data_IF_444978980991
#
_entry.id   IF_444978980991
#
_cell.length_a   1.000
_cell.length_b   1.000
_cell.length_c   1.000
_cell.angle_alpha   90.00
_cell.angle_beta   90.00
_cell.angle_gamma   90.00
#
_symmetry.space_group_name_H-M   'P 1'
#
loop_
_entity.id
_entity.type
_entity.pdbx_description
1 polymer ?
#
# COMPACT_ATOMS: atom_id res chain seq x y z
N UNK A 1 33.31 14.37 39.27
CA UNK A 1 33.01 13.35 39.80
C UNK A 1 33.20 12.00 38.99
N UNK A 2 33.97 10.99 38.94
CA UNK A 2 33.86 9.61 38.33
C UNK A 2 32.23 9.33 38.04
N UNK A 3 31.99 9.24 36.60
CA UNK A 3 30.79 8.41 36.26
C UNK A 3 30.40 7.08 36.70
N UNK A 4 29.75 6.73 37.22
CA UNK A 4 29.70 5.70 37.75
C UNK A 4 28.91 4.93 36.34
N UNK A 5 29.58 3.62 36.05
CA UNK A 5 29.33 2.88 34.73
C UNK A 5 28.40 1.62 34.87
N UNK A 6 27.39 1.48 35.52
CA UNK A 6 26.42 0.58 35.92
C UNK A 6 26.95 -0.52 34.41
N UNK A 7 27.22 -1.80 35.16
CA UNK A 7 27.22 -2.87 34.58
C UNK A 7 26.09 -3.13 33.57
N UNK A 8 25.98 -3.45 32.17
CA UNK A 8 24.75 -3.69 31.84
C UNK A 8 24.17 -5.38 31.96
N UNK A 9 23.09 -5.36 31.77
CA UNK A 9 22.33 -6.62 32.84
C UNK A 9 22.72 -7.57 31.37
N UNK A 10 22.46 -8.76 32.08
CA UNK A 10 22.83 -9.89 30.63
C UNK A 10 21.83 -10.24 29.75
N UNK A 11 20.88 -9.41 30.00
CA UNK A 11 19.82 -9.09 28.55
C UNK A 11 19.83 -7.93 27.90
N UNK A 12 20.43 -7.30 28.37
CA UNK A 12 20.86 -6.12 27.11
C UNK A 12 21.84 -6.00 26.57
N UNK A 13 23.32 -7.03 26.89
CA UNK A 13 24.32 -7.59 26.35
C UNK A 13 23.84 -8.93 25.34
N UNK A 14 22.53 -9.55 25.92
CA UNK A 14 22.47 -10.72 24.67
C UNK A 14 21.38 -9.69 23.04
N UNK A 15 20.71 -8.90 23.85
CA UNK A 15 20.32 -8.00 22.83
C UNK A 15 21.03 -7.16 22.07
N UNK A 16 22.45 -6.40 22.16
CA UNK A 16 23.35 -5.84 21.79
C UNK A 16 24.18 -7.14 21.08
N UNK A 17 24.47 -8.41 21.53
CA UNK A 17 25.21 -9.42 20.53
C UNK A 17 24.45 -9.49 19.44
N UNK A 18 23.23 -9.63 19.53
CA UNK A 18 21.97 -9.74 18.45
C UNK A 18 21.99 -9.08 17.34
N UNK A 19 21.84 -7.67 17.63
CA UNK A 19 22.06 -6.51 17.26
C UNK A 19 23.97 -6.02 15.77
N UNK A 20 24.59 -7.06 17.20
CA UNK A 20 25.85 -7.21 16.44
C UNK A 20 25.87 -7.63 15.34
N UNK A 21 25.49 -9.20 15.89
CA UNK A 21 24.93 -10.23 14.61
C UNK A 21 24.48 -9.96 13.27
N UNK A 22 23.23 -9.14 13.42
CA UNK A 22 22.46 -8.82 12.12
C UNK A 22 23.39 -7.81 11.57
N UNK A 23 23.98 -6.80 12.09
CA UNK A 23 25.15 -5.79 11.21
C UNK A 23 26.21 -6.50 10.84
N UNK A 24 27.01 -7.58 10.91
CA UNK A 24 27.91 -8.64 10.69
C UNK A 24 27.32 -9.17 9.25
N UNK A 25 26.09 -9.68 9.50
CA UNK A 25 25.19 -10.56 8.21
C UNK A 25 24.90 -9.26 7.17
N UNK A 26 24.59 -8.38 7.52
CA UNK A 26 24.31 -7.55 6.68
C UNK A 26 25.25 -7.21 5.95
N UNK A 27 26.30 -6.88 6.51
CA UNK A 27 27.75 -6.45 5.81
C UNK A 27 27.80 -7.77 5.36
N UNK A 28 27.93 -8.86 5.77
CA UNK A 28 28.33 -10.06 5.00
C UNK A 28 27.68 -10.41 3.30
N UNK A 29 26.15 -9.74 3.66
CA UNK A 29 25.67 -10.27 2.51
C UNK A 29 25.28 -8.98 1.34
N UNK A 30 26.14 -7.91 1.94
CA UNK A 30 26.99 -6.75 0.77
C UNK A 30 28.11 -7.19 0.37
N UNK A 31 28.97 -7.79 0.69
CA UNK A 31 30.07 -8.53 0.46
C UNK A 31 30.08 -9.37 -0.35
N UNK A 32 28.78 -10.15 -0.22
CA UNK A 32 29.04 -11.36 -1.37
C UNK A 32 27.96 -11.08 -2.57
N UNK A 33 26.67 -10.42 -2.06
CA UNK A 33 26.33 -10.31 -3.11
C UNK A 33 26.40 -9.27 -4.39
N UNK A 34 28.26 -9.16 -4.25
CA UNK A 34 28.71 -8.54 -5.18
C UNK A 34 29.61 -9.62 -6.04
N UNK A 35 29.97 -10.91 -5.30
CA UNK A 35 30.41 -11.79 -6.26
C UNK A 35 29.78 -13.05 -6.72
N UNK A 36 28.45 -12.93 -6.97
CA UNK A 36 27.47 -14.28 -7.25
C UNK A 36 27.26 -13.95 -8.78
N UNK A 37 27.49 -13.12 -9.51
CA UNK A 37 27.50 -12.57 -10.75
C UNK A 37 28.34 -12.14 -11.30
N UNK A 38 29.10 -12.85 -12.28
CA UNK A 38 30.03 -12.98 -13.14
C UNK A 38 31.13 -13.87 -13.23
N UNK A 39 30.65 -14.87 -13.85
CA UNK A 39 31.98 -15.80 -14.09
C UNK A 39 30.87 -16.30 -15.45
N UNK A 40 30.34 -16.07 -16.31
CA UNK A 40 30.16 -16.75 -17.64
C UNK A 40 30.18 -14.69 -18.63
N UNK A 41 31.46 -14.32 -18.19
CA UNK A 41 31.82 -13.42 -19.35
C UNK A 41 33.24 -13.30 -19.50
N UNK A 42 34.07 -14.45 -20.17
CA UNK A 42 35.25 -14.17 -21.09
C UNK A 42 35.07 -13.75 -21.75
N UNK A 43 35.95 -13.05 -22.31
CA UNK A 43 36.30 -11.95 -23.37
C UNK A 43 35.73 -10.34 -23.59
N UNK A 44 35.99 -9.63 -22.91
CA UNK A 44 36.83 -8.56 -23.35
C UNK A 44 37.80 -7.64 -22.18
N UNK A 45 39.16 -7.98 -23.24
CA UNK A 45 40.00 -7.07 -22.34
C UNK A 45 39.74 -5.33 -22.58
N UNK A 46 40.90 -5.09 -21.41
CA UNK A 46 41.47 -3.51 -21.39
C UNK A 46 40.28 -2.57 -22.00
N UNK A 47 40.27 -1.47 -20.37
CA UNK A 47 40.58 -0.56 -20.25
C UNK A 47 40.60 0.39 -19.23
N UNK A 48 42.02 0.23 -18.23
CA UNK A 48 42.21 1.37 -17.04
C UNK A 48 41.15 2.57 -16.99
N UNK A 49 40.50 3.01 -15.87
CA UNK A 49 40.52 4.42 -15.62
C UNK A 49 40.85 4.54 -14.07
N UNK A 50 41.83 4.18 -13.83
CA UNK A 50 42.66 5.02 -12.32
C UNK A 50 42.03 6.88 -13.19
N UNK A 51 41.33 7.72 -11.88
CA UNK A 51 41.74 9.21 -12.12
C UNK A 51 41.05 9.85 -10.80
N UNK A 52 41.86 9.82 -9.84
CA UNK A 52 42.90 10.95 -9.72
C UNK A 52 42.14 12.52 -9.81
N UNK A 53 42.13 12.78 -8.47
CA UNK A 53 42.37 13.99 -8.04
C UNK A 53 43.23 15.31 -9.29
N UNK A 54 42.31 16.38 -9.92
CA UNK A 54 43.24 17.43 -9.83
C UNK A 54 42.20 18.54 -10.74
N UNK A 55 42.08 19.56 -9.98
CA UNK A 55 41.54 21.00 -11.20
C UNK A 55 42.49 21.40 -11.94
N UNK A 56 41.48 22.13 -12.86
CA UNK A 56 41.65 23.32 -13.53
C UNK A 56 40.82 23.85 -14.55
N UNK A 57 40.25 24.45 -14.47
CA UNK A 57 39.49 25.43 -15.70
C UNK A 57 40.30 25.87 -16.73
N UNK A 58 39.66 26.08 -17.79
CA UNK A 58 39.94 26.88 -19.23
C UNK A 58 39.04 26.18 -20.27
N UNK A 59 38.03 27.17 -20.71
CA UNK A 59 37.57 27.34 -22.09
C UNK A 59 37.35 26.50 -23.67
N UNK A 60 35.89 25.70 -23.46
CA UNK A 60 35.65 25.84 -25.21
C UNK A 60 35.67 24.98 -25.62
N UNK A 61 35.52 24.08 -26.84
CA UNK A 61 33.74 24.41 -27.66
C UNK A 61 33.51 23.30 -28.20
N UNK A 62 31.98 23.51 -28.60
CA UNK A 62 31.50 22.62 -29.78
C UNK A 62 31.52 21.31 -30.31
N UNK A 63 30.49 20.44 -29.85
CA UNK A 63 30.24 19.75 -31.05
C UNK A 63 28.67 19.09 -30.81
N UNK A 64 27.85 19.94 -31.70
CA UNK A 64 26.72 19.32 -32.08
C UNK A 64 26.59 18.30 -32.61
N UNK A 65 25.59 17.18 -32.12
CA UNK A 65 25.09 15.96 -32.60
C UNK A 65 23.38 16.54 -32.31
N UNK A 66 22.47 16.74 -34.07
CA UNK A 66 21.86 16.88 -34.31
C UNK A 66 20.70 15.52 -34.14
N UNK A 67 19.48 15.61 -33.44
CA UNK A 67 18.42 14.68 -34.07
C UNK A 67 17.14 15.39 -33.34
N UNK A 68 16.41 16.36 -33.58
CA UNK A 68 15.84 16.14 -35.18
C UNK A 68 14.78 15.36 -34.37
N UNK A 69 13.44 15.63 -33.69
CA UNK A 69 12.15 15.44 -33.82
C UNK A 69 11.43 16.28 -32.92
N UNK A 70 10.91 17.30 -33.51
CA UNK A 70 10.26 18.51 -33.33
C UNK A 70 8.50 17.89 -32.71
N UNK A 71 7.77 18.07 -31.67
CA UNK A 71 6.75 19.04 -31.93
C UNK A 71 6.68 19.60 -30.56
N UNK A 72 5.59 20.51 -30.04
CA UNK A 72 5.08 20.88 -29.24
C UNK A 72 5.65 21.63 -28.06
N UNK A 73 5.97 22.93 -27.91
CA UNK A 73 6.04 23.82 -27.11
C UNK A 73 4.69 24.37 -26.35
N UNK A 74 4.40 24.13 -25.14
CA UNK A 74 4.07 25.01 -24.40
C UNK A 74 4.80 26.38 -23.30
N UNK A 75 4.41 27.28 -23.01
CA UNK A 75 5.27 28.16 -23.04
C UNK A 75 5.82 28.00 -21.57
N UNK A 76 7.03 27.87 -21.38
CA UNK A 76 7.46 27.82 -19.63
C UNK A 76 7.36 29.26 -19.09
N UNK A 77 6.72 29.11 -17.72
CA UNK A 77 7.29 30.58 -17.21
C UNK A 77 8.61 30.78 -16.75
N UNK A 78 9.08 32.13 -17.00
CA UNK A 78 10.09 32.80 -16.62
C UNK A 78 10.17 32.28 -14.88
N UNK A 79 11.96 31.57 -14.74
CA UNK A 79 12.30 32.06 -13.71
C UNK A 79 12.74 33.06 -13.05
N UNK A 80 11.94 33.93 -11.79
CA UNK A 80 12.05 35.26 -11.29
C UNK A 80 13.17 34.97 -10.86
N UNK A 81 14.14 36.04 -10.48
CA UNK A 81 15.33 36.44 -9.68
C UNK A 81 14.60 36.29 -8.60
N UNK A 82 15.34 36.00 -7.21
CA UNK A 82 15.56 36.30 -5.72
C UNK A 82 17.06 35.66 -5.43
N UNK A 83 17.98 36.93 -5.67
CA UNK A 83 17.39 37.73 -3.95
C UNK A 83 18.86 37.28 -2.83
N UNK A 84 20.04 37.64 -2.83
CA UNK A 84 20.81 38.34 -2.03
C UNK A 84 21.12 36.96 -0.52
N UNK A 85 22.04 36.03 -1.00
CA UNK A 85 22.47 35.79 0.32
C UNK A 85 23.82 36.56 1.24
N UNK A 86 23.01 36.86 2.23
CA UNK A 86 23.49 37.99 3.22
C UNK A 86 24.10 36.62 4.16
N UNK A 87 26.06 37.06 3.84
CA UNK A 87 26.22 36.42 5.17
C UNK A 87 26.80 37.12 6.18
N UNK A 88 25.90 37.42 6.86
CA UNK A 88 26.24 37.67 8.85
C UNK A 88 27.38 36.72 9.05
N UNK A 89 28.55 36.85 8.96
CA UNK A 89 29.47 36.29 10.22
C UNK A 89 28.83 37.18 11.75
N UNK A 90 27.70 36.35 12.42
CA UNK A 90 28.26 37.14 13.82
C UNK A 90 28.60 36.04 14.43
N UNK A 91 30.02 36.30 15.29
CA UNK A 91 30.93 35.35 15.96
C UNK A 91 30.84 35.86 17.25
N UNK A 92 29.90 35.63 18.05
CA UNK A 92 30.16 35.83 19.67
C UNK A 92 29.94 34.66 20.33
N UNK A 93 30.32 34.59 21.21
CA UNK A 93 31.05 34.04 22.44
C UNK A 93 30.00 33.65 23.57
N UNK A 94 29.61 32.65 23.47
CA UNK A 94 28.65 32.02 24.28
C UNK A 94 29.15 30.66 24.65
N UNK A 95 30.16 30.74 25.52
CA UNK A 95 30.42 30.18 26.82
C UNK A 95 29.07 29.04 27.70
N UNK A 96 28.70 29.03 27.34
CA UNK A 96 27.11 28.76 28.43
C UNK A 96 26.95 27.39 28.31
N UNK A 97 26.95 26.51 29.46
CA UNK A 97 26.39 25.34 29.81
C UNK A 97 26.50 24.26 28.77
N UNK A 98 27.29 23.46 28.93
CA UNK A 98 27.22 21.87 28.46
C UNK A 98 26.31 21.22 29.17
N UNK A 99 24.45 21.27 28.45
CA UNK A 99 23.66 20.64 28.47
C UNK A 99 23.30 19.29 28.19
N UNK A 100 23.91 18.03 28.59
CA UNK A 100 23.97 17.08 28.01
C UNK A 100 22.23 16.11 27.61
N UNK A 101 21.71 16.73 27.65
CA UNK A 101 20.25 16.09 27.45
C UNK A 101 19.60 16.84 26.53
N UNK A 102 20.52 17.72 25.18
CA UNK A 102 19.57 18.57 24.34
C UNK A 102 19.93 17.66 22.67
N UNK A 103 20.02 16.02 23.03
CA UNK A 103 20.25 15.15 21.97
C UNK A 103 18.94 15.19 21.29
N UNK A 104 18.43 16.63 21.05
CA UNK A 104 16.89 16.23 19.79
C UNK A 104 17.78 15.80 18.93
N UNK A 105 17.22 14.42 18.65
CA UNK A 105 17.14 13.26 17.45
C UNK A 105 16.47 13.67 16.67
N UNK A 106 17.59 14.40 15.69
CA UNK A 106 17.42 14.83 14.23
C UNK A 106 17.41 13.96 13.40
N UNK A 107 15.93 13.15 12.96
CA UNK A 107 15.75 12.46 12.63
C UNK A 107 16.74 12.62 11.20
N UNK A 108 17.83 11.20 11.08
CA UNK A 108 18.60 11.12 9.64
C UNK A 108 17.73 11.10 8.45
N UNK A 109 17.43 12.37 7.89
CA UNK A 109 16.61 12.15 6.70
C UNK A 109 17.09 11.80 5.89
N UNK A 110 18.57 11.48 5.79
CA UNK A 110 19.37 10.71 5.08
C UNK A 110 19.03 9.47 4.70
N UNK A 111 18.83 9.19 6.29
CA UNK A 111 18.80 7.83 6.35
C UNK A 111 17.16 7.58 5.91
N UNK A 112 16.44 8.17 6.38
CA UNK A 112 15.07 7.98 6.01
C UNK A 112 14.60 8.16 4.53
N UNK A 113 15.42 9.08 3.97
CA UNK A 113 15.01 8.92 2.39
C UNK A 113 15.87 7.93 1.63
N UNK A 114 16.93 7.23 2.20
CA UNK A 114 17.44 6.15 1.44
C UNK A 114 16.68 4.76 1.83
N UNK A 115 15.90 4.44 2.98
CA UNK A 115 14.84 3.65 3.00
C UNK A 115 13.30 3.56 2.47
N UNK A 116 12.95 5.22 2.41
CA UNK A 116 12.01 5.28 1.38
C UNK A 116 12.41 5.05 -0.16
N UNK A 117 13.73 5.71 -0.70
CA UNK A 117 13.95 4.80 -1.62
C UNK A 117 14.37 3.53 -1.73
N UNK A 118 14.74 2.76 -1.03
CA UNK A 118 14.75 1.30 -1.18
C UNK A 118 13.38 0.40 -1.22
N UNK A 119 12.39 1.53 -0.28
CA UNK A 119 10.88 0.78 -0.33
C UNK A 119 10.97 0.92 -1.81
N UNK A 120 10.94 2.44 -2.45
CA UNK A 120 10.19 2.15 -3.80
C UNK A 120 10.97 1.50 -4.45
N UNK A 121 12.25 1.73 -4.33
CA UNK A 121 13.10 0.39 -5.46
C UNK A 121 12.56 -1.44 -5.18
N UNK A 122 12.02 -1.58 -4.15
CA UNK A 122 11.44 -3.13 -4.06
C UNK A 122 10.39 -3.04 -4.49
N UNK A 123 9.09 -2.11 -4.23
CA UNK A 123 8.36 -2.30 -4.71
C UNK A 123 8.09 -2.17 -6.37
N UNK A 124 9.28 -0.96 -6.76
CA UNK A 124 9.07 -1.40 -8.58
C UNK A 124 9.32 -2.74 -8.87
N UNK A 125 11.02 -3.10 -8.12
CA UNK A 125 10.69 -4.41 -8.22
C UNK A 125 10.07 -5.75 -8.34
N UNK A 126 9.30 -5.48 -7.13
CA UNK A 126 7.95 -6.32 -6.93
C UNK A 126 6.86 -6.33 -8.07
N UNK A 127 6.38 -5.20 -8.41
CA UNK A 127 5.67 -4.53 -9.53
C UNK A 127 6.35 -4.68 -10.52
N UNK A 128 7.58 -5.32 -11.31
CA UNK A 128 8.08 -5.79 -12.42
C UNK A 128 7.83 -7.31 -12.33
N UNK A 129 8.04 -8.14 -11.31
CA UNK A 129 7.90 -9.18 -10.70
C UNK A 129 6.64 -9.73 -11.33
N UNK A 130 5.42 -8.74 -9.94
CA UNK A 130 3.72 -9.29 -10.76
C UNK A 130 3.55 -8.95 -12.20
N UNK A 131 4.23 -8.08 -12.97
CA UNK A 131 3.49 -8.01 -14.71
C UNK A 131 4.40 -9.17 -15.40
N UNK A 132 5.35 -9.97 -14.44
CA UNK A 132 6.22 -11.01 -15.43
C UNK A 132 5.73 -12.40 -15.35
N UNK A 133 4.12 -12.55 -14.12
CA UNK A 133 3.51 -13.69 -14.34
C UNK A 133 2.45 -13.53 -15.39
N UNK A 134 2.42 -12.49 -16.20
CA UNK A 134 2.19 -12.47 -17.80
C UNK A 134 2.88 -13.32 -18.58
N UNK A 135 4.03 -13.40 -18.84
CA UNK A 135 4.71 -14.42 -19.48
C UNK A 135 4.04 -16.01 -19.57
N UNK A 136 3.98 -16.07 -17.94
CA UNK A 136 3.04 -17.45 -17.80
C UNK A 136 1.85 -17.31 -18.88
N UNK A 137 1.28 -16.67 -18.60
CA UNK A 137 0.23 -16.13 -19.75
C UNK A 137 0.17 -16.46 -21.08
N UNK A 138 0.83 -16.06 -21.38
CA UNK A 138 1.01 -15.27 -22.68
C UNK A 138 1.80 -16.52 -23.36
N UNK A 139 2.98 -17.50 -22.52
CA UNK A 139 3.23 -18.68 -22.41
C UNK A 139 1.88 -20.01 -22.60
N UNK A 140 1.31 -20.00 -22.04
CA UNK A 140 -0.27 -20.31 -21.67
C UNK A 140 -0.84 -20.04 -23.32
N UNK A 141 -1.38 -19.14 -23.17
CA UNK A 141 -1.80 -18.37 -24.75
C UNK A 141 -0.88 -19.24 -25.98
N UNK A 142 0.06 -18.82 -25.86
CA UNK A 142 0.86 -19.68 -27.23
C UNK A 142 0.90 -20.94 -27.31
N UNK A 143 0.46 -22.16 -26.41
CA UNK A 143 0.84 -22.76 -26.03
C UNK A 143 -0.58 -23.54 -26.36
N UNK A 144 -1.44 -22.64 -26.00
CA UNK A 144 -2.91 -23.08 -26.75
C UNK A 144 -3.05 -22.70 -27.90
N UNK A 145 -2.55 -22.30 -28.62
CA UNK A 145 -2.39 -21.78 -30.37
C UNK A 145 -1.84 -22.47 -31.22
N UNK A 146 -0.29 -23.10 -30.60
CA UNK A 146 0.22 -23.87 -31.27
C UNK A 146 -0.72 -25.47 -30.75
N UNK A 147 -1.26 -25.62 -31.55
CA UNK A 147 -1.79 -26.84 -32.12
C UNK A 147 -0.40 -27.53 -32.88
N UNK A 148 0.30 -27.98 -32.30
CA UNK A 148 1.87 -28.36 -32.92
C UNK A 148 1.09 -30.01 -32.94
N UNK A 149 0.97 -30.14 -33.96
CA UNK A 149 0.53 -31.44 -34.85
C UNK A 149 0.99 -32.85 -33.73
N UNK A 150 0.48 -33.43 -33.25
CA UNK A 150 1.03 -34.74 -32.28
C UNK A 150 2.29 -35.61 -32.43
N UNK A 151 2.52 -35.77 -33.82
CA UNK A 151 3.64 -36.54 -34.48
C UNK A 151 5.24 -35.46 -34.27
N UNK A 152 4.88 -34.21 -33.68
CA UNK A 152 5.55 -32.93 -33.89
C UNK A 152 6.18 -32.65 -32.27
N UNK A 153 4.94 -32.65 -31.58
CA UNK A 153 4.91 -32.78 -30.01
C UNK A 153 5.70 -33.87 -29.52
N UNK A 154 6.81 -33.70 -28.57
CA UNK A 154 7.54 -34.72 -28.17
C UNK A 154 7.07 -34.51 -26.82
N UNK A 155 5.84 -36.08 -26.49
CA UNK A 155 4.88 -35.83 -25.40
C UNK A 155 5.22 -35.35 -24.50
N UNK A 156 4.50 -34.22 -23.87
CA UNK A 156 4.16 -33.69 -22.37
C UNK A 156 2.76 -32.78 -22.13
N UNK A 157 2.12 -32.89 -21.56
CA UNK A 157 0.91 -32.51 -20.82
C UNK A 157 0.27 -32.05 -21.91
N UNK A 158 -1.50 -31.75 -21.52
CA UNK A 158 -2.52 -32.36 -20.72
C UNK A 158 -4.23 -33.14 -20.92
N UNK A 159 -4.31 -34.20 -20.46
CA UNK A 159 -5.61 -34.00 -19.76
C UNK A 159 -6.79 -33.58 -20.00
N UNK A 160 -7.42 -34.59 -21.03
CA UNK A 160 -8.85 -34.50 -20.79
C UNK A 160 -9.54 -35.51 -21.67
N UNK A 161 -9.82 -36.10 -20.46
CA UNK A 161 -10.61 -37.71 -21.37
C UNK A 161 -10.46 -38.84 -22.40
N UNK A 162 -10.35 -39.86 -21.49
CA UNK A 162 -11.03 -40.59 -22.26
C UNK A 162 -10.02 -41.84 -22.83
N UNK A 163 -9.65 -42.87 -22.54
CA UNK A 163 -9.72 -44.40 -23.36
C UNK A 163 -8.50 -44.25 -24.20
N UNK A 164 -7.51 -44.87 -24.05
CA UNK A 164 -6.23 -45.24 -25.39
C UNK A 164 -5.04 -45.38 -24.84
N UNK A 165 -4.71 -45.96 -24.86
CA UNK A 165 -2.71 -45.92 -24.13
C UNK A 165 -1.66 -45.15 -24.81
N UNK A 166 -1.57 -44.27 -24.32
CA UNK A 166 0.17 -44.54 -24.09
C UNK A 166 0.61 -42.92 -23.05
N UNK A 167 0.31 -43.10 -21.97
CA UNK A 167 0.80 -42.53 -21.16
C UNK A 167 1.83 -42.65 -20.95
N UNK A 168 3.12 -42.05 -21.26
CA UNK A 168 4.50 -42.13 -20.65
C UNK A 168 4.25 -42.01 -19.26
N UNK A 169 4.23 -43.26 -19.11
CA UNK A 169 3.92 -43.56 -17.66
C UNK A 169 5.79 -43.26 -17.02
N UNK A 170 5.18 -41.75 -16.42
CA UNK A 170 6.80 -41.39 -15.88
C UNK A 170 6.89 -42.64 -14.69
N UNK A 171 7.68 -43.86 -14.94
CA UNK A 171 7.95 -44.87 -13.92
C UNK A 171 9.64 -43.99 -13.36
N UNK A 172 8.90 -43.58 -12.24
CA UNK A 172 9.84 -43.66 -11.49
C UNK A 172 10.55 -44.76 -11.39
N UNK A 173 12.06 -45.12 -11.75
CA UNK A 173 12.64 -46.25 -12.00
C UNK A 173 12.38 -47.26 -11.44
N UNK A 174 11.73 -47.15 -10.21
CA UNK A 174 11.16 -48.52 -8.84
C UNK A 174 10.26 -49.28 -9.22
N UNK A 175 8.86 -48.11 -9.72
CA UNK A 175 7.21 -48.70 -10.31
C UNK A 175 7.48 -50.12 -10.86
N UNK A 176 8.82 -49.62 -11.98
CA UNK A 176 9.18 -50.99 -13.39
C UNK A 176 9.84 -52.10 -12.65
N UNK A 177 10.04 -52.25 -11.63
CA UNK A 177 10.60 -53.09 -11.04
C UNK A 177 9.90 -53.85 -9.84
N UNK A 178 8.74 -53.49 -9.74
CA UNK A 178 7.42 -53.89 -8.65
C UNK A 178 6.94 -55.05 -9.85
N UNK A 179 6.63 -54.73 -11.01
CA UNK A 179 6.23 -55.60 -11.98
C UNK A 179 6.51 -56.95 -11.80
N UNK A 180 5.71 -57.86 -12.43
CA UNK A 180 5.43 -59.55 -12.20
C UNK A 180 6.32 -59.85 -13.53
N UNK A 181 7.85 -60.06 -13.81
CA UNK A 181 8.48 -60.22 -15.21
C UNK A 181 7.29 -61.14 -16.09
N UNK A 182 6.78 -62.12 -15.30
CA UNK A 182 6.02 -63.35 -16.10
C UNK A 182 4.70 -62.94 -16.85
N UNK A 183 4.56 -60.93 -16.54
CA UNK A 183 3.60 -60.15 -16.96
C UNK A 183 4.45 -59.30 -18.41
N UNK A 184 5.27 -59.17 -18.43
CA UNK A 184 6.35 -58.22 -19.17
C UNK A 184 6.32 -59.36 -20.49
N UNK A 185 6.48 -58.43 -21.59
CA UNK A 185 6.61 -58.82 -22.94
C UNK A 185 8.17 -59.17 -22.94
N UNK A 186 8.89 -59.71 -24.23
CA UNK A 186 10.09 -60.31 -24.10
C UNK A 186 10.82 -59.11 -24.61
N UNK A 187 10.61 -57.99 -24.88
CA UNK A 187 11.09 -56.54 -24.95
C UNK A 187 11.55 -56.04 -23.64
N UNK A 188 10.27 -55.85 -23.01
CA UNK A 188 10.06 -55.00 -21.85
C UNK A 188 10.99 -56.00 -20.86
N UNK A 189 11.20 -57.11 -20.94
CA UNK A 189 11.87 -58.21 -20.14
C UNK A 189 13.22 -58.11 -20.00
N UNK A 190 13.54 -57.80 -21.39
CA UNK A 190 15.62 -57.67 -21.43
C UNK A 190 15.53 -56.15 -20.84
N UNK A 191 14.68 -55.36 -21.30
CA UNK A 191 14.71 -53.84 -20.80
C UNK A 191 14.45 -54.05 -18.98
N UNK A 192 14.00 -54.74 -18.34
CA UNK A 192 13.74 -55.35 -17.17
C UNK A 192 15.30 -56.26 -16.70
N UNK A 193 15.68 -56.68 -16.74
CA UNK A 193 16.95 -57.58 -16.80
C UNK A 193 18.05 -56.29 -16.85
N UNK A 194 18.45 -55.08 -17.90
CA UNK A 194 19.28 -54.52 -18.19
C UNK A 194 19.03 -53.65 -16.54
N UNK A 195 17.94 -53.17 -16.30
CA UNK A 195 17.93 -52.29 -15.24
C UNK A 195 17.89 -52.99 -14.22
N UNK A 196 17.55 -54.00 -13.64
CA UNK A 196 18.19 -54.93 -13.14
C UNK A 196 19.48 -55.52 -12.86
N UNK A 197 20.27 -55.23 -13.17
CA UNK A 197 21.68 -55.40 -13.94
C UNK A 197 22.50 -53.92 -13.58
N UNK A 198 21.93 -53.25 -13.86
CA UNK A 198 22.31 -51.97 -13.72
C UNK A 198 22.27 -51.34 -12.04
N UNK A 199 21.21 -51.47 -11.76
CA UNK A 199 21.20 -51.43 -10.18
C UNK A 199 21.74 -51.87 -9.44
N UNK A 200 22.37 -53.16 -9.41
CA UNK A 200 22.80 -53.97 -9.00
C UNK A 200 24.89 -53.82 -8.91
N UNK A 201 24.89 -53.41 -10.04
CA UNK A 201 26.14 -52.38 -10.41
C UNK A 201 26.20 -51.14 -9.59
N UNK A 202 25.47 -50.43 -10.02
CA UNK A 202 25.22 -49.02 -9.30
C UNK A 202 24.26 -48.72 -8.45
N UNK A 203 24.76 -50.09 -7.37
CA UNK A 203 23.87 -49.19 -6.30
C UNK A 203 24.45 -48.45 -5.55
N UNK A 204 25.33 -48.22 -5.40
CA UNK A 204 26.01 -46.97 -4.25
C UNK A 204 25.49 -45.67 -4.90
N UNK A 205 25.74 -45.28 -6.69
CA UNK A 205 25.21 -44.53 -7.23
C UNK A 205 23.76 -43.97 -6.72
N UNK A 206 22.63 -44.97 -6.91
CA UNK A 206 20.98 -44.89 -6.47
C UNK A 206 21.42 -44.66 -5.01
N UNK A 207 21.72 -45.19 -3.94
CA UNK A 207 21.70 -44.22 -2.73
C UNK A 207 22.49 -43.33 -2.60
N UNK A 208 23.13 -43.08 -3.29
CA UNK A 208 23.66 -41.61 -3.08
C UNK A 208 22.95 -40.18 -3.83
N UNK A 209 21.97 -41.22 -5.07
CA UNK A 209 21.28 -39.96 -5.75
C UNK A 209 19.35 -40.09 -4.80
N UNK A 210 19.29 -41.08 -4.01
CA UNK A 210 18.04 -41.07 -3.01
C UNK A 210 18.79 -40.05 -1.86
N UNK A 211 19.79 -40.20 -1.31
CA UNK A 211 19.95 -39.18 -0.43
C UNK A 211 19.92 -38.08 -0.57
N UNK A 212 20.65 -37.61 -2.24
CA UNK A 212 20.45 -36.14 -2.73
C UNK A 212 19.23 -35.94 -3.56
N UNK A 213 17.97 -36.68 -3.47
CA UNK A 213 16.29 -36.48 -3.52
C UNK A 213 15.80 -36.15 -2.46
N UNK A 214 16.11 -36.94 -1.38
CA UNK A 214 15.85 -36.90 -0.04
C UNK A 214 16.36 -35.41 0.79
N UNK A 215 17.44 -35.12 0.52
CA UNK A 215 18.06 -33.43 0.71
C UNK A 215 17.41 -32.64 0.41
N UNK A 216 17.44 -32.77 -1.19
CA UNK A 216 16.51 -31.77 -1.82
C UNK A 216 14.87 -31.81 -1.35
N UNK A 217 14.38 -32.49 -1.06
CA UNK A 217 12.77 -32.39 -0.57
C UNK A 217 12.71 -32.16 0.78
N UNK A 218 13.89 -32.36 1.30
CA UNK A 218 13.79 -31.51 2.75
C UNK A 218 14.47 -30.10 2.67
N UNK A 219 14.84 -29.28 2.03
CA UNK A 219 15.41 -28.61 1.74
C UNK A 219 14.05 -27.59 1.57
N UNK A 220 13.59 -28.18 -0.10
CA UNK A 220 11.90 -27.60 -0.22
C UNK A 220 11.18 -27.47 0.92
N UNK A 221 11.02 -28.95 1.65
CA UNK A 221 9.88 -28.75 2.46
C UNK A 221 9.89 -27.56 3.80
N UNK A 222 11.36 -27.60 3.93
CA UNK A 222 11.81 -25.88 4.90
C UNK A 222 11.37 -25.28 4.69
N UNK A 223 11.85 -24.68 3.05
CA UNK A 223 11.87 -23.48 2.32
C UNK A 223 9.94 -23.40 2.55
N UNK A 224 9.31 -23.92 2.10
CA UNK A 224 7.80 -24.08 2.56
C UNK A 224 7.23 -23.64 3.37
N UNK A 225 7.75 -24.38 4.46
CA UNK A 225 7.33 -23.96 5.55
C UNK A 225 7.46 -22.50 6.06
N UNK A 226 8.98 -22.13 6.12
CA UNK A 226 9.71 -20.54 6.27
C UNK A 226 8.46 -19.63 5.49
N UNK A 227 8.37 -19.69 3.94
CA UNK A 227 7.40 -19.40 3.32
C UNK A 227 5.96 -18.99 3.59
N UNK A 228 5.02 -20.11 4.08
CA UNK A 228 4.03 -20.65 4.70
C UNK A 228 3.81 -19.63 6.24
N UNK A 229 5.01 -19.69 6.98
CA UNK A 229 4.97 -19.07 8.01
C UNK A 229 5.12 -17.16 7.91
N UNK A 230 5.74 -17.09 6.76
CA UNK A 230 5.89 -15.76 6.41
C UNK A 230 4.45 -14.92 6.04
N UNK A 231 3.76 -16.27 4.88
CA UNK A 231 2.49 -15.32 4.56
C UNK A 231 1.61 -15.47 5.52
N UNK A 232 1.15 -16.16 6.72
CA UNK A 232 0.38 -15.96 7.45
C UNK A 232 0.71 -14.95 8.45
N UNK A 233 2.31 -14.18 8.86
CA UNK A 233 2.43 -13.05 9.26
C UNK A 233 2.28 -11.58 8.44
N UNK A 234 2.51 -12.01 7.27
CA UNK A 234 1.96 -11.04 6.48
C UNK A 234 0.71 -10.39 5.98
N UNK A 235 -0.25 -11.49 6.16
CA UNK A 235 -1.70 -11.37 6.05
C UNK A 235 -2.83 -11.28 7.23
N UNK A 236 -1.66 -11.41 8.47
CA UNK A 236 -2.12 -10.50 9.35
C UNK A 236 -1.94 -8.86 9.79
N UNK A 237 -0.57 -9.12 9.28
CA UNK A 237 -0.48 -7.04 9.20
C UNK A 237 -0.79 -6.60 8.07
N UNK A 238 -1.52 -6.96 7.07
CA UNK A 238 -2.68 -6.30 5.96
C UNK A 238 -4.03 -6.39 6.59
N UNK A 239 -4.46 -7.28 7.35
CA UNK A 239 -5.82 -7.24 8.09
C UNK A 239 -5.60 -6.06 9.20
N UNK A 240 -4.55 -5.88 10.16
CA UNK A 240 -4.17 -4.92 10.59
C UNK A 240 -4.46 -3.63 9.87
N UNK A 241 -3.54 -3.28 9.43
CA UNK A 241 -3.66 -2.13 8.22
C UNK A 241 -4.73 -2.25 7.70
N UNK A 242 -5.52 -2.79 7.92
CA UNK A 242 -7.03 -2.90 6.76
C UNK A 242 -7.89 -2.04 8.11
N UNK A 243 -7.86 -2.68 9.33
CA UNK A 243 -8.26 -2.50 10.33
C UNK A 243 -8.32 -0.74 11.35
N UNK A 244 -7.09 -0.74 10.84
CA UNK A 244 -6.21 0.80 11.62
C UNK A 244 -6.97 1.60 10.29
N UNK A 245 -6.99 1.75 9.07
CA UNK A 245 -7.81 2.53 7.84
C UNK A 245 -9.30 2.89 8.05
N UNK A 246 -9.66 1.46 8.75
CA UNK A 246 -11.55 1.63 8.75
C UNK A 246 -11.49 2.35 10.47
N UNK A 247 -10.67 1.82 11.38
CA UNK A 247 -10.96 3.26 12.17
C UNK A 247 -10.74 4.57 12.38
N UNK A 248 -9.69 5.12 11.31
CA UNK A 248 -9.29 6.19 11.37
C UNK A 248 -10.70 6.94 10.59
N UNK A 249 -11.32 5.89 9.38
CA UNK A 249 -12.36 6.49 8.61
C UNK A 249 -13.31 6.48 9.72
N UNK A 250 -13.84 5.97 10.81
CA UNK A 250 -15.02 6.03 11.98
C UNK A 250 -14.79 6.92 12.72
N UNK A 251 -13.54 6.96 12.75
CA UNK A 251 -12.70 8.39 14.18
C UNK A 251 -13.04 9.82 13.38
N UNK A 252 -13.11 10.42 11.85
CA UNK A 252 -13.56 11.20 11.20
C UNK A 252 -15.11 11.43 11.01
N UNK A 253 -15.37 10.30 10.59
CA UNK A 253 -17.16 10.53 10.42
C UNK A 253 -17.65 11.05 12.18
N UNK A 254 -17.29 10.28 12.94
CA UNK A 254 -17.75 10.50 14.96
C UNK A 254 -17.32 11.78 14.72
N UNK A 255 -15.97 12.52 14.47
CA UNK A 255 -15.68 13.62 14.46
C UNK A 255 -16.59 14.72 13.99
N UNK A 256 -16.78 14.96 12.39
CA UNK A 256 -17.66 15.61 11.84
C UNK A 256 -19.25 15.42 11.85
N UNK A 257 -19.84 13.88 12.86
CA UNK A 257 -20.70 14.65 13.67
C UNK A 257 -20.80 15.42 14.57
N UNK A 258 -19.94 15.52 15.58
CA UNK A 258 -19.74 16.23 16.94
C UNK A 258 -20.01 17.66 16.16
N UNK A 259 -18.82 17.87 15.33
CA UNK A 259 -19.05 19.46 14.58
C UNK A 259 -20.47 19.59 14.38
N UNK A 260 -20.87 18.51 13.58
CA UNK A 260 -22.13 19.00 13.12
C UNK A 260 -23.06 19.18 14.13
N UNK A 261 -23.37 18.36 15.52
CA UNK A 261 -24.27 18.60 16.32
C UNK A 261 -23.67 20.13 17.24
N UNK A 262 -22.45 20.32 17.52
CA UNK A 262 -21.82 21.70 17.84
C UNK A 262 -22.32 22.40 17.06
N UNK A 263 -22.44 22.82 15.79
CA UNK A 263 -22.63 23.79 14.89
C UNK A 263 -23.88 24.37 15.05
N UNK A 264 -25.27 23.17 15.38
CA UNK A 264 -26.42 23.11 15.80
C UNK A 264 -26.48 23.62 16.70
N UNK A 265 -26.39 23.12 17.64
CA UNK A 265 -26.06 23.93 18.70
C UNK A 265 -25.64 25.60 19.02
N UNK A 266 -24.79 26.23 18.29
CA UNK A 266 -24.30 27.61 18.21
C UNK A 266 -25.01 28.14 17.74
N UNK A 267 -26.14 27.65 16.16
CA UNK A 267 -26.74 28.45 15.72
C UNK A 267 -28.34 28.50 16.32
N UNK A 268 -28.80 27.26 17.11
CA UNK A 268 -30.15 27.91 18.30
C UNK A 268 -29.68 28.28 19.19
N UNK A 269 -28.32 28.73 19.77
CA UNK A 269 -27.99 29.57 20.86
C UNK A 269 -28.53 30.73 20.74
N UNK A 270 -29.76 31.41 21.68
CA UNK A 270 -29.98 32.60 21.52
C UNK A 270 -28.97 33.96 21.37
N UNK A 271 -28.94 34.49 20.29
CA UNK A 271 -28.32 35.71 20.42
C UNK A 271 -28.54 36.79 21.47
N UNK A 272 -27.08 36.83 22.08
CA UNK A 272 -26.97 38.10 23.54
C UNK A 272 -28.10 38.99 22.60
N UNK A 273 -28.77 40.25 23.53
CA UNK A 273 -28.78 41.65 22.40
C UNK A 273 -27.83 42.27 22.78
N UNK A 274 -27.00 42.86 21.79
CA UNK A 274 -26.46 43.45 21.45
C UNK A 274 -24.84 42.91 20.30
N UNK A 275 -24.59 41.64 20.23
CA UNK A 275 -23.77 40.83 19.44
C UNK A 275 -24.50 41.98 17.96
N UNK A 276 -23.32 41.83 17.39
CA UNK A 276 -23.64 42.30 15.69
C UNK A 276 -24.12 41.06 15.41
N UNK A 277 -25.42 41.61 14.28
CA UNK A 277 -26.44 40.29 13.47
C UNK A 277 -24.96 39.34 13.09
N UNK A 278 -24.73 38.54 12.81
CA UNK A 278 -23.78 37.55 12.49
C UNK A 278 -24.42 36.38 11.32
N UNK A 279 -23.74 37.53 10.09
CA UNK A 279 -24.26 37.08 9.11
C UNK A 279 -23.97 35.77 8.62
N UNK A 280 -24.84 34.84 8.44
CA UNK A 280 -24.29 33.13 7.72
C UNK A 280 -24.81 33.06 6.75
N UNK A 281 -23.92 32.57 6.25
CA UNK A 281 -23.37 32.28 4.45
C UNK A 281 -24.15 30.87 4.75
N UNK A 282 -24.56 30.45 3.56
CA UNK A 282 -24.61 28.82 2.97
C UNK A 282 -23.61 27.81 3.44
N UNK A 283 -22.67 27.77 3.54
CA UNK A 283 -21.67 26.97 4.02
C UNK A 283 -21.65 26.90 5.45
N UNK A 284 -22.38 27.98 6.21
CA UNK A 284 -22.16 27.91 7.86
C UNK A 284 -23.39 27.12 8.22
N UNK A 285 -24.32 27.00 7.26
CA UNK A 285 -25.30 25.75 7.53
C UNK A 285 -24.75 24.60 8.08
N UNK A 286 -25.14 23.79 8.66
CA UNK A 286 -24.74 22.33 9.15
C UNK A 286 -25.56 21.51 8.13
N UNK A 287 -25.26 21.32 7.44
CA UNK A 287 -25.66 20.24 6.08
C UNK A 287 -25.23 18.94 6.29
N UNK A 288 -26.60 17.79 6.33
CA UNK A 288 -26.66 16.29 6.94
C UNK A 288 -25.61 16.16 5.71
N UNK A 289 -24.19 16.52 5.05
CA UNK A 289 -23.18 15.69 4.68
C UNK A 289 -22.20 15.90 5.38
N UNK A 290 -21.23 15.00 4.64
CA UNK A 290 -20.02 15.10 5.43
C UNK A 290 -18.98 15.82 4.61
N UNK A 291 -19.42 16.42 2.80
CA UNK A 291 -18.24 17.60 2.51
C UNK A 291 -18.48 18.46 3.37
N UNK A 292 -19.41 19.11 3.63
CA UNK A 292 -19.71 20.19 4.30
C UNK A 292 -19.09 20.05 5.67
N UNK A 293 -18.84 19.32 6.38
CA UNK A 293 -18.30 19.02 8.21
C UNK A 293 -16.81 19.21 7.84
N UNK A 294 -16.07 18.89 6.17
CA UNK A 294 -14.48 18.53 6.12
C UNK A 294 -14.07 20.01 6.18
N UNK A 295 -14.32 20.60 6.79
CA UNK A 295 -13.56 22.11 7.09
C UNK A 295 -12.51 21.88 7.84
N UNK A 296 -11.31 21.48 6.78
CA UNK A 296 -9.89 21.67 7.55
C UNK A 296 -9.75 22.62 8.57
N UNK A 297 -9.80 22.92 9.84
CA UNK A 297 -9.45 23.96 10.57
C UNK A 297 -7.89 24.20 9.34
N UNK A 298 -7.97 25.80 8.88
CA UNK A 298 -6.86 26.08 8.24
C UNK A 298 -5.90 26.04 9.51
N UNK A 299 -5.01 24.54 9.37
CA UNK A 299 -3.52 24.60 10.42
C UNK A 299 -2.68 25.80 9.77
N UNK A 300 -2.33 27.11 10.41
CA UNK A 300 -1.54 28.04 10.34
C UNK A 300 -0.81 27.91 9.12
N UNK A 301 -1.61 29.38 8.37
CA UNK A 301 -1.21 30.51 7.59
C UNK A 301 -0.67 30.23 6.00
N UNK A 302 -1.22 29.52 5.50
CA UNK A 302 -0.96 29.09 3.92
C UNK A 302 -2.62 29.17 3.16
N UNK A 303 -2.86 30.28 3.00
CA UNK A 303 -4.02 30.73 2.52
C UNK A 303 -4.81 30.33 1.31
N UNK A 304 -4.66 29.55 1.03
CA UNK A 304 -5.62 29.11 -0.45
C UNK A 304 -6.33 27.55 -0.44
N UNK A 305 -6.31 27.08 0.99
CA UNK A 305 -6.80 25.59 0.47
C UNK A 305 -8.49 26.45 0.51
N UNK A 306 -9.28 26.21 -0.47
CA UNK A 306 -10.36 26.84 -1.00
C UNK A 306 -11.28 25.65 0.02
N UNK A 307 -12.33 26.08 0.83
CA UNK A 307 -13.27 25.74 1.25
C UNK A 307 -13.96 25.20 0.18
N UNK A 308 -14.39 24.07 0.65
CA UNK A 308 -15.31 22.87 -0.10
C UNK A 308 -16.56 23.53 -0.44
N UNK A 309 -16.84 24.42 -1.08
CA UNK A 309 -17.90 24.98 -1.38
C UNK A 309 -19.03 23.97 -1.78
N UNK A 310 -20.62 23.84 -0.89
CA UNK A 310 -21.06 23.12 -0.87
C UNK A 310 -22.14 23.48 -2.12
N UNK A 311 -22.26 22.27 -3.42
CA UNK A 311 -23.17 22.82 -4.43
C UNK A 311 -24.57 21.70 -3.50
N UNK A 312 -25.80 22.33 -4.42
CA UNK A 312 -26.95 22.14 -4.24
C UNK A 312 -26.89 20.26 -4.63
N UNK A 313 -25.65 20.29 -5.98
CA UNK A 313 -26.29 18.81 -6.63
C UNK A 313 -25.40 17.80 -5.62
N UNK A 314 -24.68 17.98 -4.55
CA UNK A 314 -24.07 17.23 -3.24
C UNK A 314 -25.17 16.84 -1.83
N UNK A 315 -26.09 17.74 -2.08
CA UNK A 315 -27.54 17.61 -1.26
C UNK A 315 -28.49 16.47 -1.84
N UNK A 316 -27.77 15.37 -1.75
CA UNK A 316 -27.99 13.77 -2.67
C UNK A 316 -28.80 13.27 -1.55
N UNK A 317 -29.75 12.28 -1.74
CA UNK A 317 -30.46 11.56 -0.95
C UNK A 317 -29.64 10.58 -0.37
N UNK A 318 -28.70 9.79 -0.87
CA UNK A 318 -27.91 9.06 -0.96
C UNK A 318 -26.54 9.77 0.06
N UNK A 319 -26.33 10.61 -0.22
CA UNK A 319 -24.98 11.39 0.82
C UNK A 319 -25.52 11.86 1.96
N UNK A 320 -26.97 12.42 2.36
CA UNK A 320 -28.15 12.82 3.68
C UNK A 320 -27.79 11.00 4.12
N UNK A 321 -28.22 10.29 3.37
CA UNK A 321 -28.23 8.61 3.94
C UNK A 321 -26.87 7.79 4.94
N UNK A 322 -26.15 8.49 4.03
CA UNK A 322 -24.69 7.73 4.21
C UNK A 322 -24.20 9.02 5.75
N UNK A 323 -24.55 9.86 5.51
CA UNK A 323 -24.34 11.28 6.79
C UNK A 323 -24.83 10.35 8.13
N UNK A 324 -26.09 10.25 8.01
CA UNK A 324 -26.63 9.99 8.99
C UNK A 324 -27.03 8.72 9.96
N UNK A 325 -26.76 7.33 8.82
CA UNK A 325 -26.52 6.15 9.20
C UNK A 325 -25.28 5.33 9.19
N UNK A 326 -23.60 5.97 8.71
CA UNK A 326 -23.00 5.65 8.33
C UNK A 326 -22.31 5.04 10.22
N UNK A 327 -22.91 5.17 11.37
CA UNK A 327 -22.26 4.68 12.65
C UNK A 327 -23.12 3.03 13.06
N UNK A 328 -24.12 3.19 12.42
CA UNK A 328 -25.51 2.18 12.67
C UNK A 328 -24.83 0.68 11.94
N UNK A 329 -24.29 0.92 10.74
CA UNK A 329 -24.00 0.00 10.19
C UNK A 329 -22.73 -0.93 9.79
N UNK A 330 -22.11 -0.31 10.40
CA UNK A 330 -20.52 -1.31 11.10
C UNK A 330 -20.43 -1.87 12.23
N UNK A 331 -21.45 -1.35 12.89
CA UNK A 331 -21.46 -2.30 14.41
C UNK A 331 -22.07 -3.31 14.99
N UNK A 332 -23.08 -3.51 14.37
CA UNK A 332 -24.05 -4.20 14.96
C UNK A 332 -24.72 -5.49 14.12
N UNK A 333 -24.23 -6.67 14.79
CA UNK A 333 -24.73 -8.10 14.26
C UNK A 333 -26.26 -8.45 13.88
N UNK A 334 -26.47 -8.80 12.87
CA UNK A 334 -27.37 -9.12 12.13
C UNK A 334 -28.84 -9.48 13.25
N UNK A 335 -28.71 -9.54 14.63
CA UNK A 335 -29.76 -10.04 15.84
C UNK A 335 -30.05 -9.22 16.07
N UNK A 336 -29.62 -7.42 15.87
CA UNK A 336 -30.22 -6.35 16.01
C UNK A 336 -30.98 -5.35 15.19
N UNK A 337 -31.56 -5.93 13.88
CA UNK A 337 -32.14 -5.03 12.95
C UNK A 337 -33.10 -4.37 13.25
N UNK A 338 -33.91 -4.79 14.21
CA UNK A 338 -35.02 -4.02 14.53
C UNK A 338 -35.00 -2.74 15.31
N UNK A 339 -34.20 -2.64 16.53
CA UNK A 339 -33.20 -1.91 17.03
C UNK A 339 -32.76 -0.71 16.13
N UNK A 340 -32.20 -1.63 14.76
CA UNK A 340 -31.41 -0.33 14.09
C UNK A 340 -32.40 0.17 13.38
N UNK A 341 -33.34 -0.24 13.06
CA UNK A 341 -34.44 0.06 12.42
C UNK A 341 -35.33 1.10 12.83
N UNK A 342 -35.20 1.15 14.48
CA UNK A 342 -35.97 2.55 15.39
C UNK A 342 -35.17 3.36 15.84
N UNK A 343 -33.94 3.11 15.80
CA UNK A 343 -32.62 3.96 15.60
C UNK A 343 -32.90 5.05 14.78
N UNK A 344 -32.60 4.39 13.54
CA UNK A 344 -32.86 4.88 11.93
C UNK A 344 -34.02 6.05 12.06
N UNK A 345 -35.04 5.44 12.73
CA UNK A 345 -36.64 6.45 12.27
C UNK A 345 -36.15 7.61 13.40
N UNK A 346 -36.09 7.38 14.54
CA UNK A 346 -35.66 8.31 15.40
C UNK A 346 -34.55 9.76 15.43
N UNK A 347 -33.62 9.23 14.69
CA UNK A 347 -32.49 9.97 13.76
C UNK A 347 -33.57 10.99 12.54
N UNK A 348 -33.78 9.99 11.61
CA UNK A 348 -34.88 11.27 10.87
C UNK A 348 -35.53 11.91 11.39
N UNK A 349 -36.39 11.17 12.62
CA UNK A 349 -37.57 12.19 13.15
C UNK A 349 -36.80 13.68 13.79
N UNK A 350 -35.76 13.00 14.30
CA UNK A 350 -34.94 14.34 14.87
C UNK A 350 -34.13 15.08 14.24
N UNK A 351 -34.00 15.04 12.78
CA UNK A 351 -33.25 15.88 11.67
C UNK A 351 -34.03 16.35 10.88
N UNK A 352 -35.39 15.94 10.81
CA UNK A 352 -36.10 16.35 9.95
C UNK A 352 -37.10 17.40 11.04
N UNK A 353 -37.38 17.18 12.34
CA UNK A 353 -37.09 18.72 13.28
C UNK A 353 -36.66 19.80 13.32
N UNK A 354 -34.97 19.31 12.94
CA UNK A 354 -34.27 20.58 12.72
C UNK A 354 -34.39 21.18 11.26
N UNK A 355 -34.98 20.47 10.59
CA UNK A 355 -34.63 21.13 9.34
C UNK A 355 -36.35 21.08 8.81
N UNK A 356 -37.30 21.55 9.85
CA UNK A 356 -38.79 21.62 9.55
C UNK A 356 -39.12 22.89 8.39
N UNK A 357 -39.83 23.53 7.83
CA UNK A 357 -39.44 24.78 7.17
C UNK A 357 -40.03 25.52 8.02
N UNK A 358 -41.29 26.09 8.39
CA UNK A 358 -41.18 26.82 9.51
C UNK A 358 -40.67 27.28 10.43
N UNK A 359 -39.48 26.01 11.08
CA UNK A 359 -38.64 26.75 12.64
C UNK A 359 -37.47 27.18 11.86
N UNK A 360 -37.29 26.36 10.57
CA UNK A 360 -35.81 26.96 10.12
C UNK A 360 -35.75 28.16 9.53
N UNK A 361 -37.29 28.74 8.81
CA UNK A 361 -37.36 30.18 8.56
C UNK A 361 -37.53 30.96 9.69
N UNK A 362 -38.19 30.94 10.72
CA UNK A 362 -38.62 31.93 11.44
C UNK A 362 -37.39 31.85 12.46
N UNK A 363 -36.01 30.84 12.58
CA UNK A 363 -34.55 30.83 13.02
C UNK A 363 -33.04 31.10 12.73
N UNK A 364 -33.40 30.55 11.19
CA UNK A 364 -31.82 30.49 10.74
C UNK A 364 -32.16 31.34 9.75
N UNK A 365 -32.96 31.82 9.24
CA UNK A 365 -33.15 32.55 7.52
C UNK A 365 -32.91 34.09 7.95
N UNK A 366 -33.37 34.63 9.52
CA UNK A 366 -33.32 35.97 9.29
C UNK A 366 -31.93 36.37 9.69
N UNK A 367 -30.96 35.33 9.96
CA UNK A 367 -29.18 35.47 10.31
C UNK A 367 -28.89 35.42 8.90
N UNK A 368 -29.25 34.67 7.86
CA UNK A 368 -28.82 34.42 6.71
C UNK A 368 -29.03 35.56 5.42
N UNK A 369 -27.65 35.61 5.05
CA UNK A 369 -27.47 36.84 4.19
C UNK A 369 -28.23 36.99 2.86
N UNK A 370 -29.16 38.12 2.46
CA UNK A 370 -30.29 38.15 1.61
C UNK A 370 -30.34 37.47 0.27
N UNK A 371 -28.88 37.80 -0.02
CA UNK A 371 -28.29 37.28 -1.61
C UNK A 371 -28.52 35.53 -1.79
N UNK A 372 -28.44 34.97 -0.11
CA UNK A 372 -27.86 33.58 -0.55
C UNK A 372 -29.06 32.97 0.19
N UNK A 373 -30.08 33.41 0.85
CA UNK A 373 -31.41 33.14 1.01
C UNK A 373 -32.29 31.87 0.38
N UNK A 374 -32.23 32.68 -0.82
CA UNK A 374 -33.02 31.98 -2.05
C UNK A 374 -32.37 30.23 -2.21
N UNK A 375 -30.79 30.12 -1.64
CA UNK A 375 -30.06 28.90 -2.48
C UNK A 375 -30.49 28.29 -0.73
N UNK A 376 -30.49 28.63 0.04
CA UNK A 376 -30.67 28.44 1.23
C UNK A 376 -32.37 27.35 1.39
N UNK A 377 -33.15 28.01 0.87
CA UNK A 377 -34.26 27.73 0.89
C UNK A 377 -34.71 26.41 -0.66
N UNK A 378 -33.95 26.39 -1.05
CA UNK A 378 -34.05 25.57 -2.08
C UNK A 378 -33.00 24.13 -1.68
N UNK A 379 -32.25 24.53 -0.73
CA UNK A 379 -31.55 23.43 -0.27
C UNK A 379 -32.15 22.43 0.48
N UNK A 380 -32.52 23.53 1.55
CA UNK A 380 -33.87 23.42 2.71
C UNK A 380 -35.01 22.42 1.58
N UNK A 381 -35.45 22.43 0.80
CA UNK A 381 -36.33 21.67 0.47
C UNK A 381 -35.94 20.17 -0.22
N UNK A 382 -34.79 20.70 -0.80
CA UNK A 382 -34.19 19.20 -1.16
C UNK A 382 -33.69 18.22 -0.09
N UNK A 383 -32.96 18.56 1.57
CA UNK A 383 -33.22 18.07 2.08
C UNK A 383 -34.29 17.70 2.90
N UNK A 384 -35.30 18.26 2.92
CA UNK A 384 -36.80 17.66 3.72
C UNK A 384 -37.21 16.52 2.82
N UNK A 385 -37.23 16.84 1.31
CA UNK A 385 -38.04 16.14 0.08
C UNK A 385 -36.90 14.51 0.59
N UNK A 386 -35.99 14.74 0.39
CA UNK A 386 -34.86 13.32 1.14
C UNK A 386 -35.00 12.75 2.30
N UNK A 387 -35.19 13.52 3.16
CA UNK A 387 -35.55 13.11 4.72
C UNK A 387 -36.71 12.17 4.85
N UNK A 388 -38.48 12.55 3.99
CA UNK A 388 -39.20 11.90 3.40
C UNK A 388 -39.55 10.79 2.78
N UNK A 389 -38.81 10.86 1.71
CA UNK A 389 -38.09 9.69 0.70
C UNK A 389 -37.57 8.90 1.82
N UNK A 390 -36.54 9.05 2.92
CA UNK A 390 -36.02 7.84 3.78
C UNK A 390 -37.10 7.57 4.65
N UNK A 391 -37.69 8.30 5.33
CA UNK A 391 -38.88 7.82 5.91
C UNK A 391 -40.00 7.11 6.06
N UNK A 392 -40.32 7.14 4.36
CA UNK A 392 -41.13 6.16 3.82
C UNK A 392 -40.51 5.05 4.00
N UNK A 393 -39.71 5.32 3.21
CA UNK A 393 -38.58 3.39 3.17
C UNK A 393 -37.89 2.92 4.26
N UNK A 394 -37.75 3.38 5.78
CA UNK A 394 -37.46 3.05 6.94
C UNK A 394 -38.65 2.92 7.72
#
# INVERSE_FOLDING_TARGET
MPKLHLKRTPEEEAARQWRKQQKKEAKRRRKHGLEEYDDDAEDSAHRSRKKSRRNSPIDHPSQKWDSEDEDFIGPQPEPESSSSKSKSKSKEHSKNAYDPYSHAYKPDYDSIRAEVEDQRFREKLSMAFEDDERLDSVEARFNAFAHVPRHWGGGSAGQSGSHGGNSRINYDDDDFMRIDPMTLDEEEYVEWIRAGMYRKTHAQEYEEKERKKAERAAKRAQEKAFREESERLEKEAAEERRRRKQEREFRKWDYAREEYNERWKQLLAPVPAGEPDITLGFDDVPWPIASAQQQKPSKKGNSTSKAIEVSLNDLTRDAISLFLFSTTVSSVPSSNQERSKKDRKDKLRETFLRFHPDKFEGRVMPRVKEDERDRVRQALGIVVRALNDLMEQG
#
